data_IF_042101938584
#
_entry.id   IF_042101938584
#
_cell.length_a   1.000
_cell.length_b   1.000
_cell.length_c   1.000
_cell.angle_alpha   90.00
_cell.angle_beta   90.00
_cell.angle_gamma   90.00
#
_symmetry.space_group_name_H-M   'P 1'
#
loop_
_entity.id
_entity.type
_entity.pdbx_description
1 polymer ?
#
# COMPACT_ATOMS: atom_id res chain seq x y z
N UNK A 1 -2.91 -8.16 19.52
CA UNK A 1 -4.16 -8.10 18.17
C UNK A 1 -4.70 -9.12 17.95
N UNK A 2 -5.34 -9.19 17.78
CA UNK A 2 -6.47 -10.39 17.41
C UNK A 2 -6.57 -10.93 15.70
N UNK A 3 -6.65 -11.76 14.99
CA UNK A 3 -6.47 -11.95 14.00
C UNK A 3 -7.55 -11.32 13.19
N UNK A 4 -8.85 -10.81 13.51
CA UNK A 4 -10.06 -9.89 12.97
C UNK A 4 -9.29 -8.64 13.03
N UNK A 5 -8.61 -8.54 13.88
CA UNK A 5 -8.31 -6.99 13.77
C UNK A 5 -7.43 -6.79 12.91
N UNK A 6 -6.40 -7.39 12.61
CA UNK A 6 -5.19 -7.49 11.46
C UNK A 6 -5.81 -7.42 9.99
N UNK A 7 -7.03 -8.21 10.01
CA UNK A 7 -8.04 -8.39 8.49
C UNK A 7 -8.13 -7.13 8.50
N UNK A 8 -9.55 -6.52 9.41
CA UNK A 8 -9.99 -5.11 9.08
C UNK A 8 -8.68 -3.86 9.20
N UNK A 9 -7.49 -4.00 9.42
CA UNK A 9 -6.56 -3.12 9.27
C UNK A 9 -6.08 -2.87 7.70
N UNK A 10 -5.59 -4.42 7.75
CA UNK A 10 -5.58 -4.84 6.08
C UNK A 10 -6.27 -4.10 5.15
N UNK A 11 -7.67 -4.31 4.73
CA UNK A 11 -8.52 -4.49 4.13
C UNK A 11 -8.91 -2.77 4.19
N UNK A 12 -8.63 -2.04 5.05
CA UNK A 12 -8.17 -0.74 5.33
C UNK A 12 -7.36 -0.22 4.00
N UNK A 13 -6.22 -0.65 4.18
CA UNK A 13 -4.68 -0.45 3.25
C UNK A 13 -4.96 -0.77 1.86
N UNK A 14 -6.20 -2.35 2.02
CA UNK A 14 -5.83 -2.46 0.37
C UNK A 14 -7.50 -2.95 0.22
N UNK A 15 -7.99 -2.38 -0.06
CA UNK A 15 -9.21 -2.81 -0.60
C UNK A 15 -9.61 -3.74 -1.33
N UNK A 16 -8.53 -4.07 -2.03
CA UNK A 16 -8.65 -5.72 -3.20
C UNK A 16 -8.49 -6.74 -2.30
N UNK A 17 -8.05 -6.49 -1.13
CA UNK A 17 -7.56 -7.76 0.06
C UNK A 17 -9.14 -8.17 0.33
N UNK A 18 -9.53 -9.18 0.17
CA UNK A 18 -10.93 -9.50 0.85
C UNK A 18 -11.13 -10.32 1.47
N UNK A 19 -12.07 -10.14 2.67
CA UNK A 19 -12.00 -11.31 3.68
C UNK A 19 -11.43 -12.40 3.71
N UNK A 20 -12.55 -13.39 2.71
CA UNK A 20 -12.31 -14.66 2.08
C UNK A 20 -10.90 -14.76 1.98
N UNK A 21 -10.02 -14.53 1.59
CA UNK A 21 -8.62 -14.97 1.38
C UNK A 21 -7.82 -14.36 2.14
N UNK A 22 -7.95 -13.51 3.34
CA UNK A 22 -7.12 -12.96 4.53
C UNK A 22 -7.56 -13.55 5.51
N UNK A 23 -8.42 -14.52 5.56
CA UNK A 23 -9.27 -15.70 6.84
C UNK A 23 -7.92 -16.71 6.64
N UNK A 24 -7.43 -17.18 5.60
CA UNK A 24 -6.86 -18.56 4.91
C UNK A 24 -5.35 -18.19 5.52
N UNK A 25 -4.82 -17.00 6.36
CA UNK A 25 -3.78 -16.94 6.72
C UNK A 25 -3.83 -16.76 7.96
N UNK A 26 -2.42 -17.18 8.56
CA UNK A 26 -1.95 -17.33 10.00
C UNK A 26 -2.25 -15.46 10.58
N UNK A 27 -2.15 -15.42 11.94
CA UNK A 27 -1.76 -14.16 12.42
C UNK A 27 -0.30 -13.60 12.17
N UNK A 28 1.08 -14.01 12.23
CA UNK A 28 2.17 -13.88 11.73
C UNK A 28 2.55 -13.19 10.46
N UNK A 29 1.35 -13.82 9.32
CA UNK A 29 2.15 -13.72 7.91
C UNK A 29 0.73 -12.68 7.67
N UNK A 30 -0.26 -12.55 8.65
CA UNK A 30 -1.31 -11.79 8.26
C UNK A 30 -0.57 -10.33 8.92
N UNK A 31 0.33 -9.84 10.14
CA UNK A 31 1.07 -9.00 10.44
C UNK A 31 2.47 -8.59 9.74
N UNK A 32 3.29 -9.62 8.46
CA UNK A 32 3.95 -9.15 7.94
C UNK A 32 3.55 -8.33 6.53
N UNK A 33 2.22 -9.00 6.43
CA UNK A 33 1.57 -8.33 5.22
C UNK A 33 1.10 -6.75 5.44
N UNK A 34 0.50 -6.35 6.65
CA UNK A 34 0.09 -5.57 7.30
C UNK A 34 1.39 -3.98 7.38
N UNK A 35 2.57 -4.92 7.93
CA UNK A 35 3.72 -4.27 7.65
C UNK A 35 4.15 -3.58 6.44
N UNK A 36 4.17 -4.58 5.84
CA UNK A 36 4.56 -4.50 4.17
C UNK A 36 3.72 -3.28 3.25
N UNK A 37 2.10 -3.53 4.09
CA UNK A 37 1.32 -2.15 3.11
C UNK A 37 1.79 -1.41 3.71
N UNK A 38 2.08 -0.91 5.06
CA UNK A 38 2.50 0.30 5.76
C UNK A 38 3.81 1.08 5.19
N UNK A 39 4.61 -0.10 5.08
CA UNK A 39 6.19 0.82 4.37
C UNK A 39 5.83 0.83 2.91
N UNK A 40 4.73 0.04 2.11
CA UNK A 40 4.71 0.55 0.85
C UNK A 40 3.71 1.89 0.66
N UNK A 41 3.04 2.23 1.32
CA UNK A 41 2.04 3.48 1.46
C UNK A 41 3.18 4.52 2.10
N UNK A 42 4.25 4.24 2.91
CA UNK A 42 5.44 5.59 3.16
C UNK A 42 6.02 5.46 1.97
N UNK A 43 6.50 4.76 1.12
CA UNK A 43 7.03 4.43 0.08
C UNK A 43 6.76 5.18 -1.56
N UNK A 44 5.17 5.98 -0.98
CA UNK A 44 4.61 6.38 -2.12
C UNK A 44 5.71 7.78 -2.72
N UNK A 45 6.06 7.19 -4.30
CA UNK A 45 7.15 8.44 -4.77
C UNK A 45 6.82 9.40 -4.97
N UNK A 46 7.45 10.44 -4.49
CA UNK A 46 7.41 12.03 -4.31
C UNK A 46 7.06 11.88 -6.02
N UNK A 47 5.59 12.81 -6.49
CA UNK A 47 6.25 12.94 -7.88
C UNK A 47 7.19 13.89 -8.40
N UNK A 48 8.04 13.14 -9.16
CA UNK A 48 9.25 13.76 -10.00
C UNK A 48 8.18 14.74 -10.61
N UNK A 49 8.72 16.31 -10.27
CA UNK A 49 8.50 17.14 -11.48
C UNK A 49 9.21 16.43 -12.55
N UNK A 50 8.40 15.95 -13.63
CA UNK A 50 9.11 16.35 -15.01
C UNK A 50 8.77 17.76 -15.62
N UNK A 51 9.63 18.45 -15.14
CA UNK A 51 9.82 19.18 -16.22
C UNK A 51 9.81 19.32 -17.39
N UNK A 52 8.76 19.49 -17.69
CA UNK A 52 8.64 19.37 -19.69
C UNK A 52 8.54 20.81 -19.97
N UNK A 53 8.86 21.12 -19.55
CA UNK A 53 8.99 22.78 -20.68
C UNK A 53 10.51 23.04 -20.60
N UNK A 54 11.26 22.50 -21.44
CA UNK A 54 12.35 23.00 -22.19
C UNK A 54 12.24 22.61 -23.42
N UNK A 55 10.99 23.16 -24.33
CA UNK A 55 10.87 23.33 -25.53
C UNK A 55 10.28 23.99 -26.03
N UNK A 56 10.25 25.51 -25.28
CA UNK A 56 10.10 27.11 -26.20
C UNK A 56 10.81 27.89 -25.45
N UNK A 57 12.08 28.32 -26.27
CA UNK A 57 12.54 29.29 -26.95
C UNK A 57 13.91 28.95 -27.97
N UNK A 58 13.66 29.49 -29.10
CA UNK A 58 13.48 30.74 -29.51
C UNK A 58 13.63 30.32 -30.84
N UNK A 59 12.46 30.67 -31.91
CA UNK A 59 12.68 30.95 -33.72
C UNK A 59 13.68 31.90 -33.82
#
# INVERSE_FOLDING_TARGET
MEKRQLIDAICKLNPSATLKFLSGFDVPALRQYLEHLNAARQRQPRPVPTDRNRDRMVA
#
